data_IF_976671892429
#
_entry.id   IF_976671892429
#
_cell.length_a   1.000
_cell.length_b   1.000
_cell.length_c   1.000
_cell.angle_alpha   90.00
_cell.angle_beta   90.00
_cell.angle_gamma   90.00
#
_symmetry.space_group_name_H-M   'P 1'
#
loop_
_entity.id
_entity.type
_entity.pdbx_description
1 polymer ?
#
# COMPACT_ATOMS: atom_id res chain seq x y z
N UNK A 1 6.25 -16.20 -3.26
CA UNK A 1 5.28 -16.96 -3.84
C UNK A 1 4.47 -16.53 -3.73
N UNK A 2 3.59 -15.66 -4.70
CA UNK A 2 1.74 -15.45 -4.61
C UNK A 2 1.54 -15.40 -5.74
N UNK A 3 1.89 -15.58 -6.77
CA UNK A 3 1.16 -15.32 -8.25
C UNK A 3 0.05 -16.17 -8.80
N UNK A 4 -0.15 -17.40 -8.08
CA UNK A 4 -1.45 -18.23 -8.45
C UNK A 4 -2.77 -17.77 -7.29
N UNK A 5 -3.06 -16.94 -6.50
CA UNK A 5 -4.43 -16.86 -5.98
C UNK A 5 -5.29 -15.79 -6.41
N UNK A 6 -4.56 -14.89 -7.20
CA UNK A 6 -5.81 -14.02 -7.97
C UNK A 6 -6.48 -14.43 -8.92
N UNK A 7 -6.03 -15.58 -9.71
CA UNK A 7 -6.69 -16.32 -11.24
C UNK A 7 -7.87 -16.88 -10.32
N UNK A 8 -7.73 -17.45 -9.10
CA UNK A 8 -9.05 -18.48 -8.73
C UNK A 8 -9.84 -17.56 -8.35
N UNK A 9 -10.07 -16.03 -7.83
CA UNK A 9 -10.77 -15.57 -6.82
C UNK A 9 -11.83 -15.32 -8.04
N UNK A 10 -13.13 -15.39 -8.10
CA UNK A 10 -14.40 -15.08 -8.39
C UNK A 10 -14.71 -13.35 -8.85
N UNK A 11 -15.58 -13.03 -9.52
CA UNK A 11 -15.47 -11.64 -9.81
C UNK A 11 -16.02 -10.75 -8.74
N UNK A 12 -17.03 -11.65 -7.73
CA UNK A 12 -17.69 -10.65 -6.66
C UNK A 12 -16.62 -11.06 -5.64
N UNK A 13 -15.72 -11.96 -5.21
CA UNK A 13 -14.68 -11.85 -4.58
C UNK A 13 -13.48 -10.84 -5.05
N UNK A 14 -13.26 -10.63 -5.83
CA UNK A 14 -12.72 -9.21 -6.43
C UNK A 14 -13.03 -7.84 -6.40
N UNK A 15 -14.35 -8.01 -6.40
CA UNK A 15 -15.43 -6.54 -5.18
C UNK A 15 -15.27 -6.62 -3.90
N UNK A 16 -15.29 -7.32 -3.32
CA UNK A 16 -15.37 -7.26 -1.92
C UNK A 16 -13.94 -7.40 -1.41
N UNK A 17 -12.78 -7.82 -2.00
CA UNK A 17 -11.62 -7.59 -1.84
C UNK A 17 -11.33 -5.85 -2.04
N UNK A 18 -11.76 -5.29 -3.15
CA UNK A 18 -11.68 -4.37 -3.35
C UNK A 18 -12.33 -3.13 -2.31
N UNK A 19 -13.45 -3.67 -1.51
CA UNK A 19 -14.08 -2.29 -0.56
C UNK A 19 -12.77 -3.20 0.52
N UNK A 20 -12.60 -4.01 1.10
CA UNK A 20 -11.44 -3.53 2.45
C UNK A 20 -10.59 -3.22 2.27
N UNK A 21 -10.13 -3.56 1.12
CA UNK A 21 -8.97 -2.51 0.69
C UNK A 21 -9.19 -0.92 0.67
N UNK A 22 -10.26 -0.28 0.02
CA UNK A 22 -10.40 0.78 0.25
C UNK A 22 -10.42 1.50 1.72
N UNK A 23 -11.40 0.35 2.72
CA UNK A 23 -11.58 1.10 4.14
C UNK A 23 -10.07 0.41 5.06
N UNK A 24 -9.13 -0.26 4.47
CA UNK A 24 -7.31 -0.69 5.14
C UNK A 24 -6.89 0.81 4.49
N UNK A 25 -6.55 0.88 3.17
CA UNK A 25 -6.16 2.35 3.03
C UNK A 25 -6.57 3.54 3.78
N UNK A 26 -7.85 3.66 4.30
CA UNK A 26 -8.20 4.69 4.79
C UNK A 26 -7.91 4.71 6.42
N UNK A 27 -7.58 3.60 6.88
CA UNK A 27 -7.52 3.08 8.16
C UNK A 27 -5.68 3.58 8.31
N UNK A 28 -4.88 3.01 7.28
CA UNK A 28 -3.29 3.07 6.96
C UNK A 28 -3.14 4.55 7.25
N UNK A 29 -4.13 5.23 6.14
CA UNK A 29 -3.53 6.68 5.99
C UNK A 29 -4.26 7.51 7.35
N UNK A 30 -5.17 6.99 8.26
CA UNK A 30 -5.20 7.90 9.57
C UNK A 30 -3.85 7.52 10.27
N UNK A 31 -3.61 6.23 10.50
CA UNK A 31 -2.76 6.03 11.34
C UNK A 31 -1.27 6.70 11.05
N UNK A 32 -0.86 6.45 9.63
CA UNK A 32 0.04 7.30 9.39
C UNK A 32 0.05 8.57 9.56
N UNK A 33 -0.65 9.29 9.12
CA UNK A 33 -1.11 10.68 9.46
C UNK A 33 -0.79 10.97 10.79
N UNK A 34 -1.08 10.47 12.00
CA UNK A 34 -0.87 10.50 13.22
C UNK A 34 0.01 10.06 13.68
N UNK A 35 1.30 9.08 13.05
CA UNK A 35 2.55 9.17 13.38
C UNK A 35 3.07 10.16 12.93
N UNK A 36 3.14 10.90 11.99
CA UNK A 36 3.81 12.16 11.51
C UNK A 36 3.31 12.80 12.24
N UNK A 37 2.46 13.18 12.87
CA UNK A 37 1.86 14.36 13.48
C UNK A 37 2.72 14.17 14.69
N UNK A 38 2.68 13.10 15.39
CA UNK A 38 3.44 12.93 17.06
C UNK A 38 5.20 13.08 16.53
N UNK A 39 5.41 12.20 15.56
CA UNK A 39 6.73 12.72 15.32
C UNK A 39 6.97 14.15 14.66
N UNK A 40 6.27 15.11 14.16
CA UNK A 40 6.55 16.24 14.05
C UNK A 40 6.09 16.94 15.58
N UNK A 41 5.29 16.62 16.32
CA UNK A 41 5.14 17.54 17.45
C UNK A 41 6.82 17.19 18.32
N UNK A 42 7.12 15.73 18.27
CA UNK A 42 8.00 15.21 19.38
C UNK A 42 9.36 16.01 18.66
N UNK A 43 9.67 16.25 17.57
CA UNK A 43 10.69 16.79 16.73
C UNK A 43 10.98 18.07 17.07
N UNK A 44 9.81 19.44 16.99
CA UNK A 44 9.48 20.61 17.65
C UNK A 44 9.79 20.65 18.98
N UNK A 45 9.73 20.03 19.69
CA UNK A 45 9.36 20.03 21.33
C UNK A 45 10.58 19.87 21.72
N UNK A 46 10.94 18.52 21.36
CA UNK A 46 12.04 17.32 21.89
C UNK A 46 14.10 17.77 21.08
N UNK A 47 13.93 18.23 19.71
CA UNK A 47 14.85 18.39 18.87
C UNK A 47 14.50 17.09 18.05
N UNK A 48 15.92 16.66 16.92
CA UNK A 48 16.13 15.45 16.50
C UNK A 48 16.11 14.26 17.39
N UNK A 49 15.13 13.20 17.36
CA UNK A 49 15.45 11.94 18.25
C UNK A 49 15.24 10.97 17.83
N UNK A 50 15.35 9.75 18.11
CA UNK A 50 14.66 8.28 17.35
C UNK A 50 13.32 8.14 16.51
N UNK A 51 12.71 9.12 17.09
CA UNK A 51 11.35 9.59 16.21
C UNK A 51 11.04 10.26 14.77
N UNK A 52 12.38 10.89 14.87
CA UNK A 52 13.22 11.36 13.44
C UNK A 52 13.51 10.51 12.38
N UNK A 53 14.55 9.30 12.84
CA UNK A 53 14.95 8.34 11.95
C UNK A 53 14.28 6.88 12.19
N UNK A 54 13.55 6.76 12.88
CA UNK A 54 12.56 5.53 12.58
C UNK A 54 11.60 5.38 11.46
N UNK A 55 11.05 7.12 11.09
CA UNK A 55 10.63 7.09 9.82
C UNK A 55 11.59 7.04 8.40
N UNK A 56 12.98 7.02 8.41
CA UNK A 56 13.47 6.78 7.48
C UNK A 56 13.52 5.10 7.24
N UNK A 57 13.37 4.33 8.05
CA UNK A 57 13.22 3.01 7.50
C UNK A 57 12.44 2.79 6.82
N UNK A 58 11.30 3.03 7.34
CA UNK A 58 9.42 3.47 6.33
C UNK A 58 10.11 3.41 4.92
N UNK A 59 11.04 4.70 4.49
CA UNK A 59 11.15 5.20 3.43
C UNK A 59 11.84 3.60 2.21
N UNK A 60 12.13 2.72 3.24
CA UNK A 60 13.15 1.56 2.45
C UNK A 60 12.25 0.34 2.28
N UNK A 61 11.30 0.54 3.13
CA UNK A 61 10.07 -0.38 2.73
C UNK A 61 9.15 -0.16 2.00
N UNK A 62 9.22 1.53 1.63
CA UNK A 62 7.75 2.31 0.90
C UNK A 62 8.57 1.71 -0.19
N UNK A 63 9.75 2.24 -0.74
CA UNK A 63 10.20 1.95 -1.97
C UNK A 63 10.10 0.45 -2.64
N UNK A 64 9.90 -0.57 -1.77
CA UNK A 64 10.24 -1.57 -2.17
C UNK A 64 9.00 -2.38 -2.46
N UNK A 65 7.58 -1.58 -1.80
CA UNK A 65 6.53 -2.03 -2.27
C UNK A 65 5.76 -1.16 -3.56
N UNK A 66 6.35 -0.20 -4.27
CA UNK A 66 6.45 0.36 -5.35
C UNK A 66 6.51 -0.60 -6.29
N UNK A 67 7.86 -1.62 -6.23
CA UNK A 67 8.00 -2.59 -7.27
C UNK A 67 7.17 -3.41 -7.50
N UNK A 68 6.44 -4.11 -6.06
CA UNK A 68 5.84 -5.25 -6.32
C UNK A 68 4.05 -4.04 -7.04
N UNK A 69 4.26 -2.96 -6.51
CA UNK A 69 2.50 -2.44 -7.12
C UNK A 69 2.69 -2.55 -8.27
N UNK A 70 4.02 -2.09 -8.91
CA UNK A 70 3.79 -1.70 -10.87
C UNK A 70 3.76 -3.20 -11.17
N UNK A 71 4.22 -4.37 -11.02
CA UNK A 71 4.11 -5.89 -11.35
C UNK A 71 2.70 -6.26 -11.12
N UNK A 72 2.03 -5.54 -10.05
CA UNK A 72 0.94 -6.20 -10.02
C UNK A 72 -0.39 -5.47 -11.14
N UNK A 73 0.09 -4.02 -11.24
CA UNK A 73 -1.08 -3.42 -11.95
C UNK A 73 -0.60 -3.67 -14.15
N UNK A 74 0.58 -3.91 -13.69
CA UNK A 74 1.15 -4.78 -14.97
C UNK A 74 0.56 -6.02 -15.63
N UNK A 75 0.34 -6.88 -14.28
CA UNK A 75 -0.78 -8.30 -14.95
C UNK A 75 -2.63 -7.71 -15.14
N UNK A 76 -2.69 -6.62 -14.04
CA UNK A 76 -4.56 -6.27 -14.64
C UNK A 76 -4.59 -5.74 -16.16
N UNK A 77 -3.28 -5.03 -16.17
CA UNK A 77 -3.61 -4.24 -17.78
C UNK A 77 -3.32 -5.21 -18.61
N UNK A 78 -2.61 -6.19 -18.65
CA UNK A 78 -2.30 -7.49 -19.08
C UNK A 78 -4.12 -8.66 -19.66
N UNK A 79 -4.41 -8.50 -18.47
CA UNK A 79 -5.67 -9.29 -18.19
C UNK A 79 -6.80 -8.15 -19.02
N UNK A 80 -6.77 -6.88 -18.42
CA UNK A 80 -7.61 -6.35 -19.19
C UNK A 80 -7.47 -6.27 -20.41
N UNK A 81 -6.70 -6.11 -21.03
CA UNK A 81 -6.36 -5.65 -22.80
C UNK A 81 -6.79 -7.25 -23.13
N UNK A 82 -6.58 -8.56 -22.80
CA UNK A 82 -7.03 -9.86 -23.30
C UNK A 82 -8.49 -9.96 -23.38
N UNK A 83 -9.21 -9.19 -22.50
CA UNK A 83 -10.92 -8.92 -22.27
C UNK A 83 -11.32 -8.21 -23.68
N UNK A 84 -10.49 -7.54 -24.24
CA UNK A 84 -10.64 -6.35 -25.30
C UNK A 84 -10.86 -6.94 -26.21
N UNK A 85 -9.72 -7.63 -26.66
CA UNK A 85 -9.55 -8.46 -27.78
C UNK A 85 -10.30 -9.93 -28.30
N UNK A 86 -11.71 -9.78 -27.74
CA UNK A 86 -12.44 -10.88 -28.12
C UNK A 86 -13.50 -10.43 -27.85
#
# INVERSE_FOLDING_TARGET
>A
MKGKEFTELSDQELLDKRKKLKSASIMNALLTGSFIGIAAYITIKNGFGFFTFFPLIFVFHLIKNRIDQKELEEEIKSRTLKQKVV
#
